data_IF_430523787628
#
_entry.id   IF_430523787628
#
_cell.length_a   1.000
_cell.length_b   1.000
_cell.length_c   1.000
_cell.angle_alpha   90.00
_cell.angle_beta   90.00
_cell.angle_gamma   90.00
#
_symmetry.space_group_name_H-M   'P 1'
#
loop_
_entity.id
_entity.type
_entity.pdbx_description
1 polymer ?
#
# COMPACT_ATOMS: atom_id res chain seq x y z
N UNK A 1 -0.75 -12.72 -15.62
CA UNK A 1 -0.47 -13.26 -13.89
C UNK A 1 -0.73 -12.25 -12.70
N UNK A 2 -1.81 -12.52 -11.82
CA UNK A 2 -1.79 -11.50 -10.81
C UNK A 2 -0.75 -11.54 -9.47
N UNK A 3 -0.26 -10.40 -9.65
CA UNK A 3 1.02 -9.64 -8.35
C UNK A 3 0.31 -10.11 -7.40
N UNK A 4 0.86 -10.07 -6.33
CA UNK A 4 0.70 -10.31 -4.46
C UNK A 4 1.25 -8.73 -4.17
N UNK A 5 0.69 -7.79 -3.31
CA UNK A 5 0.85 -6.93 -2.25
C UNK A 5 0.76 -7.23 -0.92
N UNK A 6 2.00 -6.90 -0.59
CA UNK A 6 1.93 -7.33 1.15
C UNK A 6 1.62 -5.82 1.65
N UNK A 7 0.73 -5.58 2.78
CA UNK A 7 0.68 -4.33 3.43
C UNK A 7 0.59 -4.80 4.88
N UNK A 8 1.82 -3.79 5.65
CA UNK A 8 1.77 -3.88 6.62
C UNK A 8 0.82 -3.22 7.71
N UNK A 9 0.53 -3.38 8.53
CA UNK A 9 -0.35 -2.58 9.37
C UNK A 9 0.31 -2.36 10.97
N UNK A 10 -0.07 -1.13 11.20
CA UNK A 10 0.69 -0.71 12.63
C UNK A 10 0.49 -1.85 13.62
N UNK A 11 0.03 -2.38 14.24
CA UNK A 11 -0.09 -3.41 14.83
C UNK A 11 0.16 -4.89 15.05
N UNK A 12 1.37 -4.75 13.58
CA UNK A 12 2.26 -5.90 12.97
C UNK A 12 1.31 -6.93 12.32
N UNK A 13 0.59 -6.74 12.06
CA UNK A 13 0.01 -7.43 11.30
C UNK A 13 -0.36 -7.52 9.57
N UNK A 14 -0.35 -8.49 8.83
CA UNK A 14 0.14 -8.32 7.28
C UNK A 14 -1.26 -8.80 6.82
N UNK A 15 -1.98 -7.90 5.91
CA UNK A 15 -2.69 -8.50 4.60
C UNK A 15 -2.32 -8.17 3.26
N UNK A 16 -2.46 -9.65 2.72
CA UNK A 16 -2.00 -9.38 1.28
C UNK A 16 -3.30 -9.48 0.10
N UNK A 17 -2.33 -9.01 -0.97
CA UNK A 17 -3.92 -8.06 -1.90
C UNK A 17 -3.62 -8.78 -3.54
N UNK A 18 -3.79 -9.62 -4.05
CA UNK A 18 -3.86 -10.26 -5.58
C UNK A 18 -4.33 -8.97 -6.11
N UNK A 19 -3.38 -8.35 -7.25
CA UNK A 19 -3.87 -7.12 -8.21
C UNK A 19 -3.00 -7.46 -9.28
N UNK A 20 -3.65 -6.69 -10.56
CA UNK A 20 -3.66 -6.80 -12.30
C UNK A 20 -2.84 -4.87 -11.97
N UNK A 21 -2.74 -5.46 -13.64
CA UNK A 21 -2.20 -3.66 -13.90
C UNK A 21 -3.31 -2.64 -14.06
N UNK A 22 -4.40 -2.70 -13.61
CA UNK A 22 -5.64 -1.70 -13.29
C UNK A 22 -5.75 -1.48 -11.99
N UNK A 23 -5.16 -2.26 -11.06
CA UNK A 23 -5.77 -2.40 -9.83
C UNK A 23 -5.17 -1.29 -9.15
N UNK A 24 -5.66 0.09 -8.30
CA UNK A 24 -4.94 1.26 -8.09
C UNK A 24 -4.75 0.75 -6.27
N UNK A 25 -3.88 2.20 -5.64
CA UNK A 25 -3.94 2.09 -4.17
C UNK A 25 -4.74 2.26 -3.80
N UNK A 26 -5.75 3.01 -4.11
CA UNK A 26 -7.00 3.18 -3.78
C UNK A 26 -8.40 2.16 -3.72
N UNK A 27 -7.95 1.21 -4.69
CA UNK A 27 -8.66 0.11 -4.75
C UNK A 27 -8.24 -1.06 -3.04
N UNK A 28 -7.07 -0.97 -2.72
CA UNK A 28 -6.93 -1.57 -1.81
C UNK A 28 -7.10 -0.68 -0.39
N UNK A 29 -7.43 0.44 -0.54
CA UNK A 29 -7.19 1.62 0.32
C UNK A 29 -8.81 0.87 1.22
N UNK A 30 -9.76 1.05 -0.06
CA UNK A 30 -11.29 0.63 -0.09
C UNK A 30 -11.60 -0.63 0.67
N UNK A 31 -10.55 -1.93 0.31
CA UNK A 31 -10.81 -2.88 0.39
C UNK A 31 -9.79 -3.15 2.38
N UNK A 32 -9.35 -2.50 3.05
CA UNK A 32 -8.70 -2.22 3.76
C UNK A 32 -9.36 -1.43 4.92
N UNK A 33 -10.58 -0.40 4.85
CA UNK A 33 -11.35 0.39 5.18
C UNK A 33 -12.64 -0.43 5.72
N UNK A 34 -13.09 -1.18 4.08
CA UNK A 34 -14.07 -2.40 4.44
C UNK A 34 -14.24 -3.16 5.74
N UNK A 35 -12.63 -3.82 5.37
CA UNK A 35 -12.16 -5.38 6.41
C UNK A 35 -12.01 -4.78 7.41
N UNK A 36 -11.60 -3.88 7.94
CA UNK A 36 -11.07 -3.22 9.21
C UNK A 36 -12.03 -2.18 9.69
N UNK A 37 -12.83 -2.32 9.25
CA UNK A 37 -14.37 -1.20 9.65
C UNK A 37 -13.87 -0.10 10.19
N UNK A 38 -12.81 0.54 9.46
CA UNK A 38 -12.72 2.26 9.43
C UNK A 38 -13.46 3.22 9.10
N UNK A 39 -13.45 3.97 10.20
CA UNK A 39 -14.89 5.50 10.15
C UNK A 39 -14.62 6.76 9.95
N UNK A 40 -13.14 6.64 9.85
CA UNK A 40 -12.63 7.94 9.19
C UNK A 40 -11.61 7.84 8.17
N UNK A 41 -11.97 7.05 6.81
CA UNK A 41 -11.21 6.89 5.56
C UNK A 41 -9.98 8.07 5.67
N UNK A 42 -10.40 9.32 5.33
CA UNK A 42 -9.68 10.19 5.27
C UNK A 42 -8.23 10.83 6.01
N UNK A 43 -8.34 9.65 6.81
CA UNK A 43 -6.90 9.91 8.16
C UNK A 43 -6.22 8.74 7.54
N UNK A 44 -6.49 8.16 6.56
CA UNK A 44 -5.35 6.97 6.13
C UNK A 44 -5.17 6.86 4.75
N UNK A 45 -4.02 6.09 4.55
CA UNK A 45 -2.85 6.32 3.48
C UNK A 45 -2.26 5.35 3.51
N UNK A 46 -1.88 4.63 2.19
CA UNK A 46 -0.83 3.74 2.23
C UNK A 46 0.56 4.08 1.88
N UNK A 47 2.00 3.79 2.40
CA UNK A 47 2.98 4.05 2.82
C UNK A 47 3.82 3.35 1.85
N UNK A 48 4.74 3.57 1.65
CA UNK A 48 6.16 2.86 0.81
C UNK A 48 7.54 3.29 1.89
N UNK A 49 8.05 2.05 2.35
CA UNK A 49 8.70 2.08 3.68
C UNK A 49 10.09 1.57 3.07
N UNK A 50 10.76 2.61 3.00
CA UNK A 50 12.57 2.06 1.87
C UNK A 50 13.32 2.38 3.74
N UNK A 51 13.48 0.76 3.69
CA UNK A 51 14.66 0.31 4.93
C UNK A 51 15.75 0.97 4.53
N UNK A 52 16.79 1.40 5.11
CA UNK A 52 17.71 1.97 4.74
C UNK A 52 18.68 1.65 6.57
N UNK A 53 19.67 0.53 6.26
CA UNK A 53 20.33 -0.36 7.36
C UNK A 53 21.13 1.00 8.15
N UNK A 54 21.49 2.22 8.06
CA UNK A 54 22.06 3.14 8.79
C UNK A 54 21.28 4.48 9.14
N UNK A 55 20.15 4.74 8.38
CA UNK A 55 19.33 5.78 8.52
C UNK A 55 18.16 5.71 8.98
N UNK A 56 17.96 6.56 9.05
CA UNK A 56 15.97 6.35 9.66
C UNK A 56 15.15 6.02 8.35
N UNK A 57 14.41 4.94 8.19
CA UNK A 57 13.28 4.68 7.14
C UNK A 57 12.90 5.75 6.42
N UNK A 58 13.02 5.63 5.15
CA UNK A 58 11.70 7.23 4.04
C UNK A 58 10.71 6.58 4.19
N UNK A 59 9.95 7.05 4.56
CA UNK A 59 8.21 7.06 4.08
C UNK A 59 7.96 7.75 2.74
N UNK A 60 7.27 7.05 1.84
CA UNK A 60 6.54 7.81 0.81
C UNK A 60 5.17 7.37 0.55
N UNK A 61 4.36 8.57 0.77
CA UNK A 61 3.24 8.38 0.37
C UNK A 61 2.89 7.96 -1.24
N UNK A 62 1.81 6.77 -1.34
CA UNK A 62 0.95 6.78 -2.29
C UNK A 62 0.15 7.58 -2.90
N UNK A 63 0.23 7.92 -3.83
CA UNK A 63 -1.33 8.47 -4.40
C UNK A 63 -2.36 7.21 -5.04
N UNK A 64 -3.51 7.50 -4.48
CA UNK A 64 -4.46 6.69 -4.37
C UNK A 64 -5.24 6.52 -5.92
N UNK A 65 -4.64 7.28 -6.90
CA UNK A 65 -5.40 7.11 -8.12
C UNK A 65 -4.36 6.54 -8.84
N UNK A 66 -2.86 6.37 -8.31
CA UNK A 66 -2.48 5.60 -9.09
C UNK A 66 -1.90 3.50 -8.86
N UNK A 67 -1.60 3.57 -10.25
CA UNK A 67 -1.75 2.18 -10.18
C UNK A 67 -1.00 1.06 -9.63
N UNK A 68 -1.23 0.10 -9.04
CA UNK A 68 0.08 -0.72 -8.01
C UNK A 68 1.30 -1.02 -8.85
N UNK A 69 0.97 -1.70 -10.50
CA UNK A 69 1.64 -1.56 -11.15
C UNK A 69 3.01 -0.47 -11.58
N UNK A 70 2.33 1.02 -11.85
CA UNK A 70 3.40 2.09 -11.39
C UNK A 70 3.96 1.86 -10.35
N UNK A 71 3.57 1.63 -9.23
CA UNK A 71 3.83 1.84 -8.24
C UNK A 71 5.27 0.89 -7.54
N UNK A 72 4.87 -0.51 -8.19
CA UNK A 72 6.23 -1.51 -8.10
C UNK A 72 6.96 -0.76 -9.12
N UNK A 73 6.90 -0.55 -10.37
CA UNK A 73 7.85 -0.48 -10.99
C UNK A 73 8.37 1.00 -10.61
N UNK A 74 8.31 1.78 -9.74
CA UNK A 74 9.10 2.82 -9.26
C UNK A 74 10.06 2.74 -8.76
N UNK A 75 9.41 1.82 -7.52
CA UNK A 75 10.02 1.50 -6.04
C UNK A 75 11.01 0.07 -6.15
N UNK A 76 11.11 -0.41 -7.26
CA UNK A 76 11.60 -1.92 -7.48
C UNK A 76 13.41 -1.37 -8.76
N UNK A 77 13.30 0.31 -8.72
CA UNK A 77 14.85 0.86 -9.32
C UNK A 77 15.43 1.12 -7.81
#
# INVERSE_FOLDING_TARGET
MPNVLKVFLENGQTKSFKYDSSTTVGDVLDSLHQKLGIKCPEHFSLVVEHVKSLRRNKLTLLDPRETLSRVSHRNLA
#
